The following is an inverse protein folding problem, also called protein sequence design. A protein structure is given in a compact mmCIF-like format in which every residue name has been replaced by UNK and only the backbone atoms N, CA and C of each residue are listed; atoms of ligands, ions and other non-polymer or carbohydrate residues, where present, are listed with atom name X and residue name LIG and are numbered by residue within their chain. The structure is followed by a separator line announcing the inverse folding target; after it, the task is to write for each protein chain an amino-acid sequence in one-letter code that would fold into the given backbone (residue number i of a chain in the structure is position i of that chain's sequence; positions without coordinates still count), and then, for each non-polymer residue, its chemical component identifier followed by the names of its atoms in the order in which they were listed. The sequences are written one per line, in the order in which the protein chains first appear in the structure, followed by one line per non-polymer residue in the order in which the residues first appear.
data_IF_595717960422
#
_entry.id   IF_595717960422
#
_cell.length_a   1.000
_cell.length_b   1.000
_cell.length_c   1.000
_cell.angle_alpha   90.00
_cell.angle_beta   90.00
_cell.angle_gamma   90.00
#
_symmetry.space_group_name_H-M   'P 1'
#
loop_
_entity.id
_entity.type
_entity.pdbx_description
1 polymer ?
#
# COMPACT_ATOMS: atom_id res chain seq x y z
N UNK A 1 8.32 3.70 -4.15
CA UNK A 1 7.34 4.95 -3.06
C UNK A 1 7.99 3.91 -1.59
N UNK A 2 8.39 4.47 -0.33
CA UNK A 2 8.68 3.95 0.84
C UNK A 2 7.49 4.51 1.43
N UNK A 3 7.05 3.37 2.51
CA UNK A 3 5.79 4.05 3.08
C UNK A 3 5.53 3.15 4.43
N UNK A 4 5.33 3.53 5.57
CA UNK A 4 5.12 2.93 6.87
C UNK A 4 3.69 2.76 6.86
N UNK A 5 2.90 2.44 7.95
CA UNK A 5 1.86 2.02 7.87
C UNK A 5 0.68 3.24 7.92
N UNK A 6 0.13 2.82 6.93
CA UNK A 6 -0.60 4.49 6.55
C UNK A 6 -1.89 4.03 5.77
N UNK A 7 -2.96 4.88 5.97
CA UNK A 7 -4.50 4.97 5.25
C UNK A 7 -4.37 4.85 4.20
N UNK A 8 -4.85 3.58 3.72
CA UNK A 8 -5.06 3.66 2.19
C UNK A 8 -5.75 4.59 1.31
N UNK A 9 -6.49 5.51 1.75
CA UNK A 9 -6.86 6.91 1.06
C UNK A 9 -5.77 7.70 0.96
N UNK A 10 -4.84 7.59 1.80
CA UNK A 10 -3.73 8.66 1.95
C UNK A 10 -2.48 8.13 1.06
N UNK A 11 -2.27 6.83 1.43
CA UNK A 11 -1.94 6.17 -0.10
C UNK A 11 -2.08 6.62 -1.31
N UNK A 12 -3.45 6.00 -1.80
CA UNK A 12 -3.90 6.04 -2.94
C UNK A 12 -3.97 7.34 -3.79
N UNK A 13 -3.81 8.34 -2.97
CA UNK A 13 -3.64 9.47 -3.63
C UNK A 13 -2.25 9.60 -3.70
N UNK A 14 -1.61 9.22 -2.97
CA UNK A 14 0.34 9.74 -3.04
C UNK A 14 0.72 8.62 -4.23
N UNK A 15 0.02 7.79 -4.40
CA UNK A 15 0.86 7.06 -4.88
C UNK A 15 0.98 7.18 -6.50
N UNK A 16 2.10 7.14 -7.04
CA UNK A 16 2.38 7.57 -8.89
C UNK A 16 2.58 6.37 -9.67
N UNK A 17 2.10 5.09 -9.44
CA UNK A 17 1.95 3.74 -10.23
C UNK A 17 3.48 3.61 -10.29
N UNK A 18 4.49 3.22 -8.92
CA UNK A 18 5.73 3.16 -8.87
C UNK A 18 5.93 1.04 -9.03
N UNK A 19 6.99 1.01 -9.43
CA UNK A 19 7.43 -0.60 -10.09
C UNK A 19 7.64 -1.17 -8.80
N UNK A 20 7.48 -0.77 -7.53
CA UNK A 20 7.99 -1.42 -6.84
C UNK A 20 7.48 -0.52 -5.46
N UNK A 21 6.74 -1.08 -4.38
CA UNK A 21 6.52 -0.21 -2.97
C UNK A 21 6.96 -1.09 -1.88
N UNK A 22 7.60 -0.33 -0.77
CA UNK A 22 8.27 -0.99 -0.11
C UNK A 22 7.56 -0.06 1.72
N UNK A 23 6.87 -1.20 1.99
CA UNK A 23 6.51 -1.16 3.29
C UNK A 23 7.21 -1.34 4.78
N UNK A 24 7.36 -0.63 5.57
CA UNK A 24 7.99 -0.69 6.94
C UNK A 24 7.11 -0.38 8.16
N UNK A 25 7.52 -1.87 8.29
CA UNK A 25 5.81 -1.80 10.25
C UNK A 25 6.87 -2.18 10.96
N UNK A 26 6.45 -1.27 11.46
CA UNK A 26 6.87 -1.38 13.61
C UNK A 26 6.15 -1.95 14.08
N UNK A 27 7.53 -2.64 15.07
CA UNK A 27 6.32 -3.77 16.47
C UNK A 27 4.64 -3.52 16.48
N UNK A 28 4.85 -1.81 16.54
CA UNK A 28 3.20 -1.83 16.96
C UNK A 28 2.41 -1.50 16.35
N UNK A 29 2.75 -1.59 14.68
CA UNK A 29 1.36 -1.57 13.83
C UNK A 29 1.60 -3.46 13.17
N UNK A 30 2.03 -4.46 13.99
CA UNK A 30 1.75 -5.38 13.87
C UNK A 30 0.20 -6.22 14.02
N UNK A 31 -0.63 -5.54 14.54
CA UNK A 31 -1.90 -5.87 14.66
C UNK A 31 -2.77 -5.29 13.56
N UNK A 32 -1.93 -4.27 13.25
CA UNK A 32 -3.41 -3.14 12.15
C UNK A 32 -2.24 -3.26 10.69
N UNK A 33 -1.55 -4.28 10.32
CA UNK A 33 -1.36 -4.30 8.85
C UNK A 33 -2.79 -4.43 8.33
N UNK A 34 -2.51 -3.39 6.73
CA UNK A 34 -3.50 -3.19 5.73
C UNK A 34 -3.37 -4.29 4.71
N UNK A 35 -3.71 -5.54 4.65
CA UNK A 35 -3.70 -6.48 3.80
C UNK A 35 -4.49 -6.30 2.23
N UNK A 36 -5.55 -5.60 2.89
CA UNK A 36 -6.63 -5.27 1.56
C UNK A 36 -5.19 -4.37 0.92
N UNK A 37 -5.36 -3.19 0.96
CA UNK A 37 -3.86 -2.50 0.38
C UNK A 37 -2.93 -3.04 -0.18
N UNK A 38 -2.34 -4.03 0.22
CA UNK A 38 -0.86 -5.01 -0.34
C UNK A 38 -1.96 -5.97 -1.25
N UNK A 39 -2.84 -6.41 -1.39
CA UNK A 39 -3.19 -7.22 -2.33
C UNK A 39 -3.86 -6.06 -3.80
N UNK A 40 -4.63 -5.24 -3.09
CA UNK A 40 -4.85 -4.09 -4.19
C UNK A 40 -3.74 -3.53 -4.90
N UNK A 41 -2.60 -3.28 -4.41
CA UNK A 41 -0.93 -3.19 -4.76
C UNK A 41 -0.74 -4.30 -5.92
N UNK A 42 -0.47 -5.98 -5.56
CA UNK A 42 -0.48 -6.91 -5.97
C UNK A 42 -1.07 -7.26 -7.16
N UNK A 43 -2.42 -7.06 -7.37
CA UNK A 43 -3.38 -7.02 -8.27
C UNK A 43 -3.23 -5.85 -9.34
N UNK A 44 -2.75 -4.62 -9.17
CA UNK A 44 -2.28 -3.55 -10.14
C UNK A 44 -3.79 -2.84 -10.06
N UNK A 45 -4.48 -2.65 -9.22
CA UNK A 45 -5.83 -2.06 -9.04
C UNK A 45 -5.72 -1.19 -7.43
N UNK A 46 -5.48 -0.35 -7.57
CA UNK A 46 -5.71 0.87 -6.41
C UNK A 46 -7.40 2.11 -5.97
N UNK A 47 -8.15 2.19 -5.42
CA UNK A 47 -9.34 2.82 -5.44
C UNK A 47 -8.64 4.26 -4.75
N UNK A 48 -8.36 5.29 -5.45
CA UNK A 48 -8.30 6.73 -4.97
C UNK A 48 -9.73 7.43 -4.23
N UNK A 49 -10.16 7.28 -3.04
CA UNK A 49 -11.33 7.90 -2.99
C UNK A 49 -11.25 9.81 -2.60
N UNK A 50 -9.77 9.81 -2.57
CA UNK A 50 -9.74 11.80 -2.22
C UNK A 50 -9.61 12.89 -3.21
N UNK A 51 -10.26 13.31 -2.90
CA UNK A 51 -10.94 14.60 -4.01
C UNK A 51 -11.63 14.44 -5.14
N UNK A 52 -10.97 13.32 -5.55
CA UNK A 52 -12.04 12.92 -7.50
C UNK A 52 -11.48 11.28 -6.86
N UNK A 53 -12.72 10.89 -6.83
CA UNK A 53 -13.10 9.69 -6.86
C UNK A 53 -12.62 8.55 -8.22
N UNK A 54 -11.16 8.29 -7.52
CA UNK A 54 -10.76 6.82 -9.15
C UNK A 54 -10.27 5.70 -8.95
N UNK A 55 -10.33 4.97 -9.94
CA UNK A 55 -9.82 3.63 -9.81
C UNK A 55 -8.33 4.08 -10.52
N UNK A 56 -7.06 3.59 -10.24
CA UNK A 56 -6.26 3.31 -10.57
C UNK A 56 -5.80 2.00 -11.28
N UNK A 57 -5.54 1.93 -12.09
CA UNK A 57 -5.16 0.32 -12.73
C UNK A 57 -3.84 0.47 -13.52
N UNK A 58 -2.92 0.05 -12.71
CA UNK A 58 -1.60 -0.19 -13.71
C UNK A 58 -0.94 -1.61 -13.40
N UNK A 59 0.15 -1.82 -13.75
CA UNK A 59 1.12 -3.37 -13.76
C UNK A 59 1.19 -3.71 -12.10
N UNK A 60 0.70 -5.26 -11.91
CA UNK A 60 1.33 -5.62 -10.79
C UNK A 60 2.40 -5.18 -10.02
N UNK A 61 2.46 -4.68 -8.91
CA UNK A 61 3.96 -3.55 -8.17
C UNK A 61 4.34 -5.10 -7.47
N UNK A 62 5.32 -5.05 -7.34
CA UNK A 62 6.53 -5.37 -6.41
C UNK A 62 6.03 -4.91 -5.37
N UNK A 63 5.57 -5.60 -4.01
CA UNK A 63 5.54 -5.24 -2.56
C UNK A 63 6.40 -5.54 -1.74
N UNK A 64 7.29 -5.23 -0.98
CA UNK A 64 8.23 -5.68 -0.27
C UNK A 64 7.90 -5.08 1.24
N UNK A 65 7.48 -6.21 2.50
CA UNK A 65 7.22 -5.64 3.75
C UNK A 65 8.39 -6.25 4.41
N UNK A 66 9.10 -4.93 5.24
CA UNK A 66 10.05 -5.34 6.43
C UNK A 66 9.29 -5.11 7.68
N UNK A 67 9.38 -6.07 8.49
CA UNK A 67 8.56 -6.59 9.69
C UNK A 67 9.78 -6.86 10.75
N UNK A 68 9.85 -6.23 11.98
CA UNK A 68 10.30 -6.97 13.51
C UNK A 68 9.50 -7.71 14.07
N UNK A 69 8.75 -8.46 13.58
CA UNK A 69 7.70 -9.48 14.10
C UNK A 69 7.13 -10.52 12.51
N UNK A 70 6.72 -11.84 13.06
CA UNK A 70 5.76 -12.69 12.01
C UNK A 70 5.03 -12.24 11.96
N UNK A 71 4.50 -12.40 10.60
CA UNK A 71 3.64 -12.02 9.77
C UNK A 71 1.87 -12.51 10.55
#
# INVERSE_FOLDING_TARGET
MYCTNTQTAHFAYAYQEEPMVVFDYVRDDAEHINYALLEQLKNGMLFSSKYQSRVKRFKPVKVCCFANFDP
#
